data_IF_418944585323
#
_entry.id   IF_418944585323
#
_cell.length_a   1.000
_cell.length_b   1.000
_cell.length_c   1.000
_cell.angle_alpha   90.00
_cell.angle_beta   90.00
_cell.angle_gamma   90.00
#
_symmetry.space_group_name_H-M   'P 1'
#
loop_
_entity.id
_entity.type
_entity.pdbx_description
1 polymer ?
#
# COMPACT_ATOMS: atom_id res chain seq x y z
N UNK A 1 -4.71 7.57 -1.79
CA UNK A 1 -3.65 6.41 -0.86
C UNK A 1 -1.87 7.14 -1.32
N UNK A 2 -1.71 8.43 -1.06
CA UNK A 2 -0.82 9.07 -1.25
C UNK A 2 -0.30 10.32 -0.67
N UNK A 3 -1.33 11.24 -0.32
CA UNK A 3 -1.39 12.26 0.22
C UNK A 3 -1.05 13.00 1.60
N UNK A 4 -1.42 11.82 2.31
CA UNK A 4 -1.03 12.09 4.14
C UNK A 4 0.16 11.50 4.43
N UNK A 5 0.94 10.86 3.97
CA UNK A 5 1.95 10.10 4.23
C UNK A 5 2.94 11.15 4.95
N UNK A 6 2.97 12.42 4.32
CA UNK A 6 4.09 13.40 3.80
C UNK A 6 4.09 13.96 5.33
N UNK A 7 3.06 14.33 6.52
CA UNK A 7 2.95 15.30 7.31
C UNK A 7 3.85 14.47 8.75
N UNK A 8 3.46 12.98 8.73
CA UNK A 8 4.11 12.41 10.26
C UNK A 8 5.04 12.39 10.33
N UNK A 9 6.43 12.51 9.11
CA UNK A 9 7.56 12.18 9.65
C UNK A 9 8.28 13.29 9.98
N UNK A 10 8.08 14.75 10.55
CA UNK A 10 8.93 15.55 10.63
C UNK A 10 8.94 16.11 12.00
N UNK A 11 8.42 15.69 13.48
CA UNK A 11 8.85 15.14 14.88
C UNK A 11 9.20 13.84 14.93
N UNK A 12 10.02 13.73 16.35
CA UNK A 12 10.29 12.32 16.43
C UNK A 12 12.02 12.57 16.17
N UNK A 13 12.85 12.70 15.97
CA UNK A 13 14.32 13.05 15.78
C UNK A 13 14.59 11.95 17.74
N UNK A 14 14.83 10.69 17.99
CA UNK A 14 15.68 10.46 19.44
C UNK A 14 16.73 10.45 19.30
N UNK A 15 17.23 11.43 20.34
CA UNK A 15 18.59 11.44 20.92
C UNK A 15 19.49 10.07 20.87
N UNK A 16 21.13 11.38 19.83
CA UNK A 16 22.15 10.66 20.13
C UNK A 16 22.71 10.25 21.86
N UNK A 17 23.22 9.20 21.98
CA UNK A 17 24.17 8.85 23.12
C UNK A 17 25.39 8.13 22.49
N UNK A 18 26.19 8.83 22.61
CA UNK A 18 27.73 7.78 22.48
C UNK A 18 28.14 7.05 23.81
N UNK A 19 28.56 6.40 23.26
CA UNK A 19 29.36 5.43 24.21
C UNK A 19 30.59 4.92 22.81
N UNK A 20 31.62 4.74 22.95
CA UNK A 20 32.49 4.14 22.32
C UNK A 20 32.68 2.62 22.93
N UNK A 21 32.91 1.67 21.71
CA UNK A 21 34.25 0.26 22.17
C UNK A 21 34.64 -0.01 20.87
N UNK A 22 35.77 0.46 21.01
CA UNK A 22 37.40 -0.04 20.20
C UNK A 22 37.50 -1.46 20.34
N UNK A 23 36.88 -2.16 18.70
CA UNK A 23 37.76 -3.40 19.24
C UNK A 23 37.93 -3.58 17.50
N UNK A 24 39.77 -4.65 17.93
CA UNK A 24 40.57 -4.44 17.43
C UNK A 24 40.04 -4.85 15.96
N UNK A 25 40.84 -4.38 15.19
CA UNK A 25 41.09 -4.96 13.50
C UNK A 25 42.04 -6.81 14.07
N UNK A 26 41.17 -7.49 13.54
CA UNK A 26 41.80 -8.69 13.67
C UNK A 26 42.08 -9.04 12.15
N UNK A 27 43.75 -8.36 11.97
CA UNK A 27 44.67 -9.35 11.16
C UNK A 27 44.45 -10.77 10.70
N UNK A 28 43.44 -11.12 9.66
CA UNK A 28 43.13 -12.26 9.60
C UNK A 28 44.49 -12.92 8.74
N UNK A 29 45.66 -13.36 9.45
CA UNK A 29 46.55 -14.03 9.00
C UNK A 29 46.29 -15.41 7.71
N UNK A 30 46.17 -14.87 6.57
CA UNK A 30 46.14 -15.77 4.86
C UNK A 30 47.19 -17.16 5.97
N UNK A 31 46.72 -18.04 6.73
CA UNK A 31 47.21 -19.67 6.70
C UNK A 31 47.55 -20.06 5.65
N UNK A 32 48.30 -19.96 4.87
CA UNK A 32 49.63 -20.85 3.85
C UNK A 32 49.24 -21.76 4.11
N UNK A 33 48.03 -22.68 3.66
CA UNK A 33 47.76 -24.33 3.72
C UNK A 33 48.68 -25.06 2.55
N UNK A 34 49.71 -25.51 3.02
CA UNK A 34 50.41 -26.63 2.01
C UNK A 34 49.34 -26.86 1.05
N UNK A 35 50.88 -26.53 0.09
CA UNK A 35 50.48 -26.84 -1.40
C UNK A 35 50.34 -28.99 -1.66
N UNK A 36 49.25 -29.64 -1.26
CA UNK A 36 48.53 -30.28 -1.39
C UNK A 36 48.72 -30.45 -2.72
N UNK A 37 49.68 -31.38 -3.89
CA UNK A 37 49.39 -31.64 -5.03
C UNK A 37 48.34 -31.92 -5.76
N UNK A 38 47.46 -31.20 -6.29
CA UNK A 38 45.94 -31.36 -6.96
C UNK A 38 46.22 -32.07 -8.19
N UNK A 39 46.19 -33.55 -8.25
CA UNK A 39 46.44 -34.64 -8.93
C UNK A 39 46.00 -33.90 -10.67
N UNK A 40 46.76 -33.78 -11.66
CA UNK A 40 46.17 -33.47 -12.79
C UNK A 40 45.05 -34.19 -12.99
N UNK A 41 43.81 -33.17 -13.30
CA UNK A 41 42.61 -33.71 -13.59
C UNK A 41 43.10 -34.56 -14.67
N UNK A 42 42.55 -35.82 -15.41
CA UNK A 42 43.13 -36.29 -16.54
C UNK A 42 41.95 -35.97 -18.13
N UNK A 43 42.25 -35.21 -18.74
CA UNK A 43 41.92 -35.12 -19.62
C UNK A 43 41.39 -35.58 -20.20
N UNK A 44 40.07 -36.32 -20.11
CA UNK A 44 39.18 -37.04 -21.05
C UNK A 44 38.71 -36.23 -22.21
N UNK A 45 39.12 -35.62 -23.26
CA UNK A 45 38.87 -35.43 -24.61
C UNK A 45 39.41 -36.65 -25.46
N UNK A 46 38.07 -37.65 -25.21
CA UNK A 46 38.69 -38.84 -26.56
C UNK A 46 36.78 -39.05 -26.66
N UNK A 47 36.55 -38.49 -27.85
CA UNK A 47 35.14 -38.71 -28.20
C UNK A 47 34.81 -39.14 -29.66
N UNK A 48 35.55 -40.15 -29.92
CA UNK A 48 35.75 -40.15 -31.63
C UNK A 48 34.75 -40.15 -32.05
N UNK A 49 33.63 -40.87 -31.33
CA UNK A 49 31.94 -41.11 -32.18
C UNK A 49 31.42 -39.73 -32.40
N UNK A 50 31.69 -38.90 -31.17
CA UNK A 50 30.89 -37.44 -31.04
C UNK A 50 29.55 -37.90 -30.81
N UNK A 51 29.57 -38.81 -29.23
CA UNK A 51 28.62 -39.14 -28.83
C UNK A 51 28.17 -38.58 -28.00
N UNK A 52 28.65 -37.12 -27.16
CA UNK A 52 28.53 -36.89 -26.52
C UNK A 52 28.20 -35.08 -26.57
N UNK A 53 28.80 -34.74 -27.85
CA UNK A 53 28.42 -33.22 -28.24
C UNK A 53 29.44 -32.47 -27.98
N UNK A 54 29.33 -31.04 -28.47
CA UNK A 54 30.82 -30.11 -27.41
C UNK A 54 29.84 -29.57 -26.30
N UNK A 55 30.55 -29.49 -25.41
CA UNK A 55 30.51 -29.36 -23.77
C UNK A 55 30.04 -27.73 -23.38
N UNK A 56 28.35 -27.91 -23.26
CA UNK A 56 27.68 -26.97 -22.78
C UNK A 56 28.32 -26.45 -21.48
N UNK A 57 28.54 -25.15 -22.09
CA UNK A 57 29.47 -23.89 -20.59
C UNK A 57 28.13 -23.48 -20.06
N UNK A 58 28.36 -22.39 -18.90
CA UNK A 58 27.21 -22.00 -18.32
C UNK A 58 26.31 -22.82 -17.31
N UNK A 59 26.66 -24.17 -17.27
CA UNK A 59 25.70 -25.28 -15.72
C UNK A 59 25.56 -24.52 -15.03
N UNK A 60 27.28 -24.24 -14.24
CA UNK A 60 27.08 -23.36 -12.89
C UNK A 60 26.62 -22.20 -12.80
N UNK A 61 26.22 -20.95 -14.03
CA UNK A 61 25.23 -19.90 -13.34
C UNK A 61 24.25 -20.18 -13.64
N UNK A 62 23.65 -21.56 -14.61
CA UNK A 62 22.17 -21.62 -14.84
C UNK A 62 21.51 -22.13 -13.15
N UNK A 63 22.26 -22.94 -13.09
CA UNK A 63 21.93 -23.89 -11.57
C UNK A 63 21.97 -22.55 -10.24
N UNK A 64 23.08 -21.87 -9.98
CA UNK A 64 22.94 -20.83 -9.06
C UNK A 64 21.66 -19.65 -9.65
N UNK A 65 21.82 -19.00 -11.03
CA UNK A 65 20.54 -18.60 -11.23
C UNK A 65 18.83 -19.14 -10.75
N UNK A 66 18.92 -20.43 -11.37
CA UNK A 66 17.35 -21.17 -10.72
C UNK A 66 17.25 -21.24 -9.02
N UNK A 67 18.66 -21.26 -8.24
CA UNK A 67 18.63 -21.54 -7.21
C UNK A 67 18.39 -19.89 -6.23
N UNK A 68 18.39 -19.07 -6.80
CA UNK A 68 18.24 -18.07 -6.48
C UNK A 68 17.17 -17.36 -6.67
N UNK A 69 16.17 -17.68 -8.48
CA UNK A 69 14.68 -17.89 -8.31
C UNK A 69 14.29 -18.42 -7.30
N UNK A 70 14.44 -19.84 -7.18
CA UNK A 70 13.82 -20.32 -5.79
C UNK A 70 13.45 -20.05 -4.99
N UNK A 71 14.78 -19.12 -4.23
CA UNK A 71 14.88 -18.99 -2.93
C UNK A 71 14.47 -17.45 -2.72
N UNK A 72 14.39 -16.81 -3.95
CA UNK A 72 13.48 -15.23 -4.30
C UNK A 72 12.13 -15.82 -4.13
N UNK A 73 11.96 -16.70 -4.86
CA UNK A 73 10.18 -16.79 -4.76
C UNK A 73 9.66 -17.66 -3.03
N UNK A 74 10.35 -18.14 -2.74
CA UNK A 74 9.88 -18.64 -1.21
C UNK A 74 9.96 -17.20 -0.25
N UNK A 75 11.15 -15.96 -0.53
CA UNK A 75 10.95 -15.06 0.11
C UNK A 75 9.88 -14.11 0.17
N UNK A 76 9.24 -13.84 -1.60
CA UNK A 76 8.24 -13.50 -1.59
C UNK A 76 6.72 -13.71 -1.55
N UNK A 77 6.83 -15.34 -1.42
CA UNK A 77 6.42 -16.17 -0.70
C UNK A 77 5.71 -15.55 0.67
N UNK A 78 6.68 -16.18 1.45
CA UNK A 78 6.52 -15.47 2.52
C UNK A 78 6.00 -14.26 3.72
N UNK A 79 6.48 -12.84 2.48
CA UNK A 79 6.27 -11.73 2.76
C UNK A 79 4.86 -11.71 2.46
N UNK A 80 4.43 -11.85 1.39
CA UNK A 80 2.67 -12.04 1.20
C UNK A 80 1.82 -12.40 2.12
N UNK A 81 2.22 -13.75 2.78
CA UNK A 81 1.57 -14.19 3.86
C UNK A 81 1.84 -13.77 4.92
N UNK A 82 2.63 -13.19 5.60
CA UNK A 82 2.86 -12.33 6.67
C UNK A 82 1.95 -10.70 6.15
N UNK A 83 2.16 -9.98 4.85
CA UNK A 83 1.42 -8.99 4.82
C UNK A 83 -0.41 -9.41 4.99
N UNK A 84 -0.64 -10.33 4.17
CA UNK A 84 -1.58 -10.72 4.90
C UNK A 84 -2.42 -11.32 6.21
N UNK A 85 -1.76 -11.66 6.59
CA UNK A 85 -2.23 -11.71 8.45
C UNK A 85 -2.02 -10.94 8.88
N UNK A 86 -1.42 -9.61 8.26
CA UNK A 86 -1.01 -8.93 9.12
C UNK A 86 -2.21 -7.57 8.21
N UNK A 87 -2.89 -7.59 7.22
CA UNK A 87 -4.48 -7.31 6.94
C UNK A 87 -5.20 -8.29 7.73
N UNK A 88 -5.25 -9.44 7.57
CA UNK A 88 -6.53 -9.85 8.44
C UNK A 88 -6.62 -9.61 9.76
N UNK A 89 -5.28 -9.75 10.72
CA UNK A 89 -5.44 -9.12 11.79
C UNK A 89 -5.87 -7.91 12.09
N UNK A 90 -5.74 -7.06 11.56
CA UNK A 90 -6.73 -5.65 10.99
C UNK A 90 -7.65 -5.94 10.97
N UNK A 91 -8.17 -6.46 10.06
CA UNK A 91 -9.81 -6.56 9.95
C UNK A 91 -10.50 -7.12 10.66
N UNK A 92 -9.62 -7.85 11.36
CA UNK A 92 -10.58 -8.57 12.37
C UNK A 92 -10.64 -7.27 13.73
N UNK A 93 -9.48 -7.11 14.05
CA UNK A 93 -9.73 -5.67 15.25
C UNK A 93 -11.00 -4.70 14.84
N UNK A 94 -11.13 -4.37 13.58
CA UNK A 94 -11.80 -3.52 12.66
C UNK A 94 -13.45 -4.28 13.17
N UNK A 95 -13.66 -5.35 12.83
CA UNK A 95 -14.69 -6.23 13.08
C UNK A 95 -14.85 -6.14 15.05
N UNK A 96 -14.50 -6.37 15.59
CA UNK A 96 -14.58 -6.32 17.32
C UNK A 96 -14.89 -5.12 17.56
N UNK A 97 -14.66 -3.79 16.29
CA UNK A 97 -14.89 -2.46 17.16
C UNK A 97 -16.32 -2.16 16.74
N UNK A 98 -17.31 -1.71 18.15
CA UNK A 98 -18.39 -1.17 18.09
C UNK A 98 -18.81 -0.01 18.35
N UNK A 99 -19.37 0.83 16.99
CA UNK A 99 -19.34 2.10 16.40
C UNK A 99 -20.69 2.66 17.78
N UNK A 100 -20.42 3.76 18.87
CA UNK A 100 -21.46 4.08 19.92
C UNK A 100 -22.68 5.22 19.08
N UNK A 101 -23.73 4.77 19.73
CA UNK A 101 -24.77 5.37 19.37
C UNK A 101 -24.97 6.88 19.54
N UNK A 102 -24.11 7.25 20.65
CA UNK A 102 -23.79 8.73 20.66
C UNK A 102 -23.00 9.45 20.31
N UNK A 103 -22.77 11.05 20.30
CA UNK A 103 -22.19 11.69 19.92
C UNK A 103 -20.88 11.82 20.24
N UNK A 104 -21.33 11.86 22.04
CA UNK A 104 -19.99 11.93 22.89
C UNK A 104 -19.21 10.74 22.94
N UNK A 105 -20.04 9.40 22.52
CA UNK A 105 -19.23 8.27 22.75
C UNK A 105 -18.85 7.78 21.22
N UNK A 106 -19.08 8.82 20.21
CA UNK A 106 -18.51 8.93 18.80
C UNK A 106 -17.57 9.61 19.15
N UNK A 107 -16.82 10.70 19.74
CA UNK A 107 -16.08 11.67 19.88
C UNK A 107 -14.94 10.73 20.50
N UNK A 108 -15.07 9.57 21.64
CA UNK A 108 -14.07 9.10 22.92
C UNK A 108 -13.64 7.66 21.60
N UNK A 109 -15.01 7.02 20.72
CA UNK A 109 -14.22 6.18 19.82
C UNK A 109 -13.25 6.57 19.14
N UNK A 110 -13.14 8.00 18.78
CA UNK A 110 -12.12 8.42 17.51
C UNK A 110 -11.01 8.64 18.68
N UNK A 111 -11.16 8.99 19.27
CA UNK A 111 -9.69 9.43 20.11
C UNK A 111 -9.08 8.09 20.40
N UNK A 112 -9.91 7.25 20.71
CA UNK A 112 -8.93 5.85 20.49
C UNK A 112 -8.33 5.35 19.42
N UNK A 113 -9.13 5.62 18.27
CA UNK A 113 -8.76 5.48 17.04
C UNK A 113 -7.36 5.19 16.56
N UNK A 114 -6.87 4.18 16.38
CA UNK A 114 -5.59 4.33 15.63
C UNK A 114 -5.34 5.07 14.26
N UNK A 115 -4.15 5.92 14.14
CA UNK A 115 -3.59 6.73 13.23
C UNK A 115 -4.40 6.16 11.83
N UNK A 116 -3.64 5.05 11.47
CA UNK A 116 -3.92 4.14 10.22
C UNK A 116 -5.11 3.59 9.96
N UNK A 117 -6.51 3.35 10.80
CA UNK A 117 -7.47 3.07 10.80
C UNK A 117 -8.80 4.42 10.88
N UNK A 118 -7.91 5.11 11.12
CA UNK A 118 -8.95 7.02 11.14
C UNK A 118 -9.84 6.73 9.77
N UNK A 119 -9.09 6.85 8.85
CA UNK A 119 -9.76 6.73 7.41
C UNK A 119 -11.08 6.06 7.03
N UNK A 120 -10.82 4.74 7.74
CA UNK A 120 -11.47 3.60 7.48
C UNK A 120 -13.19 3.47 8.63
N UNK A 121 -12.66 4.67 10.09
CA UNK A 121 -13.79 4.34 10.66
C UNK A 121 -14.65 5.87 10.69
N UNK A 122 -13.58 6.61 9.80
CA UNK A 122 -14.80 7.92 8.75
C UNK A 122 -15.29 7.31 7.79
N UNK A 123 -14.92 6.84 7.40
CA UNK A 123 -15.70 6.10 5.79
C UNK A 123 -16.73 4.92 6.51
N UNK A 124 -16.87 4.36 7.49
CA UNK A 124 -17.59 3.99 8.30
C UNK A 124 -19.10 4.21 9.04
N UNK A 125 -18.56 5.22 9.66
CA UNK A 125 -19.39 6.64 10.33
C UNK A 125 -19.67 7.68 9.55
N UNK A 126 -19.27 7.26 8.30
CA UNK A 126 -19.81 9.03 7.45
C UNK A 126 -21.19 9.95 7.29
N UNK A 127 -22.19 8.87 7.64
CA UNK A 127 -23.67 9.13 7.47
C UNK A 127 -24.03 9.80 8.85
N UNK A 128 -22.98 9.85 9.85
CA UNK A 128 -23.19 10.21 11.03
C UNK A 128 -22.29 11.39 11.75
N UNK A 129 -21.35 11.44 10.83
CA UNK A 129 -20.01 13.06 10.94
C UNK A 129 -21.32 13.69 9.71
N UNK A 130 -22.03 14.72 10.17
CA UNK A 130 -22.97 15.66 9.73
C UNK A 130 -22.51 16.97 10.26
N UNK A 131 -22.42 17.98 9.75
CA UNK A 131 -22.65 19.03 10.62
C UNK A 131 -22.82 19.75 11.68
N UNK A 132 -24.08 18.96 12.36
CA UNK A 132 -24.57 19.16 13.52
C UNK A 132 -23.69 18.34 14.42
N UNK A 133 -22.78 17.05 14.07
CA UNK A 133 -22.08 16.31 14.70
C UNK A 133 -20.49 17.41 15.01
N UNK A 134 -20.13 17.80 13.59
CA UNK A 134 -18.94 18.41 13.67
C UNK A 134 -19.25 20.25 14.90
N UNK A 135 -20.64 20.44 14.66
CA UNK A 135 -21.26 21.69 15.94
C UNK A 135 -21.07 21.25 17.18
N UNK A 136 -21.48 19.86 17.48
CA UNK A 136 -21.72 19.30 18.79
C UNK A 136 -20.05 19.40 19.43
N UNK A 137 -19.23 18.93 18.80
CA UNK A 137 -17.78 18.92 18.87
C UNK A 137 -16.76 20.40 19.10
N UNK A 138 -17.19 21.02 18.03
CA UNK A 138 -16.94 22.55 18.35
C UNK A 138 -17.48 23.06 19.73
N UNK A 139 -18.57 22.98 20.41
CA UNK A 139 -19.64 23.13 21.44
C UNK A 139 -18.80 22.80 22.67
N UNK A 140 -18.20 21.71 22.62
CA UNK A 140 -17.53 20.44 23.48
C UNK A 140 -15.87 21.26 23.49
N UNK A 141 -15.36 21.82 22.90
CA UNK A 141 -13.62 22.63 22.51
C UNK A 141 -14.06 24.10 22.75
N UNK A 142 -15.26 24.52 22.79
CA UNK A 142 -15.73 26.27 23.02
C UNK A 142 -15.82 25.96 24.53
N UNK A 143 -16.45 24.83 25.25
CA UNK A 143 -16.64 24.45 26.87
C UNK A 143 -15.05 24.33 27.14
N UNK A 144 -14.60 23.37 26.92
CA UNK A 144 -13.06 23.31 27.28
C UNK A 144 -11.80 25.01 27.41
N UNK A 145 -12.19 25.50 26.11
CA UNK A 145 -11.62 26.66 26.05
C UNK A 145 -11.53 27.47 27.01
N UNK A 146 -13.32 27.88 27.25
CA UNK A 146 -13.57 28.99 27.92
C UNK A 146 -13.88 28.54 29.61
N UNK A 147 -13.06 27.63 30.11
CA UNK A 147 -13.35 27.15 31.36
C UNK A 147 -12.42 28.03 32.01
N UNK A 148 -12.75 28.62 33.50
CA UNK A 148 -11.97 29.72 34.11
C UNK A 148 -10.95 28.96 35.08
N UNK A 149 -10.87 27.52 35.32
CA UNK A 149 -9.77 26.31 35.67
C UNK A 149 -9.23 25.81 34.95
N UNK A 150 -8.36 26.05 34.47
CA UNK A 150 -7.32 25.30 33.25
C UNK A 150 -6.51 24.64 34.14
N UNK A 151 -6.60 23.07 34.60
CA UNK A 151 -5.82 22.21 34.37
C UNK A 151 -4.89 21.82 33.43
N UNK A 152 -3.92 21.17 33.92
CA UNK A 152 -3.18 20.68 32.94
C UNK A 152 -3.98 19.72 31.90
N UNK A 153 -4.89 18.60 33.20
CA UNK A 153 -5.59 17.18 32.36
C UNK A 153 -6.69 18.42 30.76
N UNK A 154 -6.80 19.28 31.28
CA UNK A 154 -8.44 20.22 30.81
C UNK A 154 -7.60 20.72 29.60
N UNK A 155 -6.04 21.07 29.36
CA UNK A 155 -5.66 21.34 27.85
C UNK A 155 -4.72 20.39 27.26
N UNK A 156 -4.65 19.13 27.80
CA UNK A 156 -4.51 18.01 27.09
C UNK A 156 -5.35 17.61 26.37
N UNK A 157 -6.28 17.34 27.01
CA UNK A 157 -7.88 16.88 26.13
C UNK A 157 -8.34 18.51 25.48
N UNK A 158 -8.41 19.37 25.78
CA UNK A 158 -8.63 20.54 24.76
C UNK A 158 -7.71 20.07 23.30
N UNK A 159 -6.13 20.01 23.46
CA UNK A 159 -5.50 19.44 22.23
C UNK A 159 -5.87 18.50 21.62
N UNK A 160 -6.55 17.15 22.02
CA UNK A 160 -6.15 16.11 21.46
C UNK A 160 -8.03 16.29 20.63
N UNK A 161 -8.87 17.15 21.22
CA UNK A 161 -10.22 17.16 20.60
C UNK A 161 -10.00 18.56 19.21
N UNK A 162 -8.88 19.37 19.64
CA UNK A 162 -8.86 20.35 18.91
C UNK A 162 -8.04 19.75 17.28
N UNK A 163 -7.19 18.30 17.81
CA UNK A 163 -6.56 17.33 16.57
C UNK A 163 -7.61 16.47 15.89
N UNK A 164 -8.29 16.16 16.79
CA UNK A 164 -9.60 14.96 16.42
C UNK A 164 -10.17 15.98 15.21
N UNK A 165 -11.00 17.43 15.25
CA UNK A 165 -11.78 17.89 14.52
C UNK A 165 -11.04 18.11 13.29
N UNK A 166 -9.87 18.15 13.29
CA UNK A 166 -9.28 18.87 12.11
C UNK A 166 -8.95 17.22 11.25
N UNK A 167 -8.39 16.25 11.72
CA UNK A 167 -8.85 15.33 11.28
C UNK A 167 -10.08 14.66 10.80
N UNK A 168 -10.98 14.55 11.60
CA UNK A 168 -12.37 14.08 10.92
C UNK A 168 -12.79 15.40 9.86
N UNK A 169 -12.39 16.71 9.88
CA UNK A 169 -12.64 17.64 8.71
C UNK A 169 -12.00 17.08 7.55
N UNK A 170 -10.54 17.09 7.62
CA UNK A 170 -9.78 17.12 6.51
C UNK A 170 -9.66 14.96 5.75
N UNK A 171 -10.71 14.18 6.72
CA UNK A 171 -10.94 13.20 6.57
C UNK A 171 -12.17 13.10 6.04
N UNK A 172 -13.26 13.84 5.88
CA UNK A 172 -14.73 14.14 5.82
C UNK A 172 -14.76 14.26 4.14
N UNK A 173 -13.63 15.76 4.27
CA UNK A 173 -13.11 16.28 2.42
C UNK A 173 -13.10 14.99 1.76
N UNK A 174 -11.61 14.45 2.50
CA UNK A 174 -10.90 13.49 1.37
C UNK A 174 -11.85 11.88 1.32
N UNK A 175 -13.08 11.78 1.77
CA UNK A 175 -13.77 10.80 1.71
C UNK A 175 -14.86 11.48 0.29
N UNK A 176 -15.01 12.75 0.46
CA UNK A 176 -16.68 12.62 -0.41
C UNK A 176 -15.75 13.30 -1.70
N UNK A 177 -14.34 13.89 -1.74
CA UNK A 177 -13.69 13.75 -2.92
C UNK A 177 -13.69 12.21 -3.20
N UNK A 178 -13.37 11.48 -3.06
CA UNK A 178 -13.09 9.66 -3.55
C UNK A 178 -14.18 9.53 -3.72
N UNK A 179 -15.60 10.10 -2.89
CA UNK A 179 -16.81 8.90 -3.42
C UNK A 179 -17.28 9.90 -4.96
N UNK A 180 -17.09 11.25 -5.07
CA UNK A 180 -17.49 11.93 -5.94
C UNK A 180 -16.73 11.08 -7.33
N UNK A 181 -15.34 11.20 -7.42
CA UNK A 181 -14.12 10.91 -8.23
C UNK A 181 -14.92 9.41 -8.58
N UNK A 182 -15.26 8.25 -7.96
CA UNK A 182 -15.22 7.03 -8.13
C UNK A 182 -16.68 7.13 -8.91
N UNK A 183 -17.63 8.15 -8.67
CA UNK A 183 -19.32 8.19 -9.61
C UNK A 183 -18.64 8.67 -10.70
N UNK A 184 -17.93 9.38 -11.00
CA UNK A 184 -17.57 9.86 -12.28
C UNK A 184 -16.74 9.34 -13.20
N UNK A 185 -15.86 8.17 -12.36
CA UNK A 185 -14.93 7.13 -12.64
C UNK A 185 -15.99 6.30 -13.57
N UNK A 186 -17.10 5.65 -12.85
CA UNK A 186 -17.68 5.03 -13.57
C UNK A 186 -18.85 5.31 -14.53
N UNK A 187 -19.58 7.03 -14.66
CA UNK A 187 -19.38 7.34 -15.83
C UNK A 187 -18.71 7.49 -16.99
N UNK A 188 -17.25 7.81 -16.62
CA UNK A 188 -16.17 7.62 -17.67
C UNK A 188 -15.94 6.43 -18.51
N UNK A 189 -15.73 5.12 -17.39
CA UNK A 189 -15.90 3.74 -17.93
C UNK A 189 -17.37 3.39 -18.83
N UNK A 190 -18.45 3.90 -18.47
CA UNK A 190 -19.61 3.48 -19.30
C UNK A 190 -19.73 4.11 -20.52
N UNK A 191 -18.70 5.36 -20.55
CA UNK A 191 -18.53 5.95 -22.22
C UNK A 191 -18.02 5.72 -22.72
N UNK A 192 -16.61 4.88 -22.28
CA UNK A 192 -15.69 3.84 -22.73
C UNK A 192 -16.25 2.46 -23.43
N UNK A 193 -17.32 2.03 -22.37
CA UNK A 193 -18.01 1.03 -22.88
C UNK A 193 -18.90 1.08 -24.46
N UNK A 194 -19.53 2.30 -24.21
CA UNK A 194 -20.29 2.42 -24.91
C UNK A 194 -20.22 3.00 -26.59
N UNK A 195 -19.06 3.43 -26.72
CA UNK A 195 -18.59 4.43 -27.69
C UNK A 195 -18.38 3.23 -29.15
N UNK A 196 -18.62 3.83 -30.16
CA UNK A 196 -18.40 2.99 -31.25
C UNK A 196 -17.04 2.87 -31.61
N UNK A 197 -16.12 3.91 -31.68
CA UNK A 197 -14.32 3.93 -31.84
C UNK A 197 -13.89 4.25 -29.86
N UNK A 198 -13.68 3.09 -29.75
CA UNK A 198 -12.87 2.92 -27.96
C UNK A 198 -11.29 4.21 -28.37
N UNK A 199 -10.64 4.25 -29.34
CA UNK A 199 -9.38 4.63 -29.62
C UNK A 199 -9.66 6.01 -29.58
N UNK A 200 -10.88 6.70 -30.35
CA UNK A 200 -11.08 8.20 -30.52
C UNK A 200 -11.76 8.18 -29.19
N UNK A 201 -12.46 7.56 -28.65
CA UNK A 201 -12.78 7.88 -27.14
C UNK A 201 -11.78 8.39 -25.93
N UNK A 202 -11.02 7.32 -26.09
CA UNK A 202 -10.10 6.90 -25.02
C UNK A 202 -9.09 8.44 -25.27
N UNK A 203 -8.63 9.23 -26.30
CA UNK A 203 -8.00 10.07 -27.28
C UNK A 203 -8.42 11.15 -26.58
N UNK A 204 -9.62 11.39 -26.70
CA UNK A 204 -10.59 12.69 -26.47
C UNK A 204 -10.53 12.46 -24.52
N UNK A 205 -10.48 11.54 -23.94
CA UNK A 205 -10.70 11.74 -22.19
C UNK A 205 -8.98 11.71 -22.18
N UNK A 206 -7.92 11.72 -22.84
CA UNK A 206 -6.70 11.90 -22.67
C UNK A 206 -6.54 14.00 -22.44
N UNK A 207 -7.26 13.66 -23.88
CA UNK A 207 -7.05 15.58 -24.08
C UNK A 207 -7.31 16.32 -22.73
N UNK A 208 -8.74 15.76 -22.60
CA UNK A 208 -9.77 16.25 -21.36
C UNK A 208 -8.96 16.09 -19.38
N UNK A 209 -7.74 15.00 -19.61
CA UNK A 209 -7.58 14.73 -18.37
C UNK A 209 -8.53 14.50 -17.75
N UNK A 210 -9.46 12.58 -17.93
CA UNK A 210 -10.05 12.77 -17.56
C UNK A 210 -9.86 10.99 -17.55
N UNK A 211 -8.25 10.32 -17.64
CA UNK A 211 -7.71 9.19 -17.62
C UNK A 211 -7.09 9.60 -15.95
N UNK A 212 -7.97 8.78 -15.18
CA UNK A 212 -7.09 8.42 -13.61
C UNK A 212 -6.88 7.58 -13.06
N UNK A 213 -6.36 7.58 -12.36
CA UNK A 213 -6.02 5.92 -11.11
C UNK A 213 -7.23 5.68 -10.90
N UNK A 214 -8.43 6.53 -10.88
CA UNK A 214 -9.98 6.14 -10.17
C UNK A 214 -10.82 5.08 -10.87
N UNK A 215 -10.06 5.49 -12.18
CA UNK A 215 -11.01 4.70 -13.52
C UNK A 215 -10.38 3.57 -13.68
N UNK A 216 -8.93 3.71 -13.25
CA UNK A 216 -8.30 2.11 -13.51
C UNK A 216 -8.31 1.24 -12.22
N UNK A 217 -8.57 1.53 -11.10
CA UNK A 217 -9.11 1.19 -9.92
C UNK A 217 -10.59 -0.25 -10.10
N UNK A 218 -11.45 1.11 -10.85
CA UNK A 218 -12.63 0.51 -11.02
C UNK A 218 -12.67 -0.68 -12.40
N UNK A 219 -11.50 -0.45 -13.16
CA UNK A 219 -11.49 -1.49 -14.81
C UNK A 219 -11.04 -2.77 -14.06
N UNK A 220 -10.37 -2.64 -12.70
CA UNK A 220 -9.45 -3.88 -12.28
C UNK A 220 -10.60 -4.76 -11.68
N UNK A 221 -11.50 -4.03 -10.45
CA UNK A 221 -12.10 -4.78 -9.99
C UNK A 221 -13.53 -5.43 -10.94
N UNK A 222 -13.78 -4.36 -11.75
CA UNK A 222 -14.81 -5.06 -12.74
C UNK A 222 -14.22 -6.39 -13.51
N UNK A 223 -12.65 -6.23 -14.11
CA UNK A 223 -11.92 -7.43 -14.37
C UNK A 223 -12.06 -8.74 -13.66
N UNK A 224 -11.62 -8.85 -12.63
CA UNK A 224 -11.60 -9.53 -11.35
C UNK A 224 -12.90 -9.85 -11.26
N UNK A 225 -14.31 -9.20 -11.07
CA UNK A 225 -15.96 -9.36 -11.34
C UNK A 225 -16.26 -10.35 -12.41
N UNK A 226 -15.98 -9.87 -13.57
CA UNK A 226 -16.16 -10.81 -15.02
C UNK A 226 -14.60 -12.16 -14.56
N UNK A 227 -13.53 -12.32 -14.51
CA UNK A 227 -13.39 -13.10 -14.81
C UNK A 227 -14.16 -14.09 -13.18
N UNK A 228 -14.69 -14.07 -12.21
CA UNK A 228 -15.17 -14.60 -11.19
C UNK A 228 -16.49 -15.06 -11.51
N UNK A 229 -17.23 -14.21 -12.26
CA UNK A 229 -18.60 -14.68 -13.25
C UNK A 229 -18.61 -15.96 -14.59
N UNK A 230 -16.83 -16.09 -14.96
CA UNK A 230 -16.96 -17.18 -16.05
C UNK A 230 -16.75 -16.46 -17.26
N UNK A 231 -17.19 -15.32 -17.14
CA UNK A 231 -17.37 -13.87 -18.39
C UNK A 231 -15.78 -13.82 -18.84
N UNK A 232 -15.04 -14.23 -19.81
CA UNK A 232 -13.95 -14.36 -20.47
C UNK A 232 -13.57 -13.66 -21.12
N UNK A 233 -14.12 -13.12 -22.47
CA UNK A 233 -14.33 -12.49 -23.63
C UNK A 233 -14.98 -11.06 -22.55
N UNK A 234 -15.48 -10.90 -21.61
CA UNK A 234 -15.23 -9.75 -21.12
C UNK A 234 -14.60 -9.00 -20.34
N UNK A 235 -13.51 -10.12 -19.36
CA UNK A 235 -12.84 -9.90 -19.06
C UNK A 235 -11.35 -9.77 -19.84
N UNK A 236 -11.10 -10.13 -21.03
CA UNK A 236 -10.49 -10.22 -21.94
C UNK A 236 -10.31 -8.40 -22.84
N UNK A 237 -11.45 -8.15 -23.01
CA UNK A 237 -11.96 -6.95 -23.79
C UNK A 237 -11.44 -6.03 -22.84
N UNK A 238 -11.90 -5.78 -21.40
CA UNK A 238 -11.57 -4.96 -20.67
C UNK A 238 -10.00 -4.83 -19.83
N UNK A 239 -9.41 -5.74 -19.86
CA UNK A 239 -7.74 -6.03 -19.98
C UNK A 239 -7.47 -5.56 -21.30
N UNK A 240 -7.86 -5.37 -22.17
CA UNK A 240 -7.34 -4.70 -23.43
C UNK A 240 -7.37 -3.08 -23.46
N UNK A 241 -9.01 -2.47 -23.01
CA UNK A 241 -8.87 -1.31 -22.58
C UNK A 241 -8.09 -0.87 -21.54
N UNK A 242 -7.59 -1.04 -20.47
CA UNK A 242 -6.88 -1.28 -19.10
C UNK A 242 -5.54 -0.72 -19.69
N UNK A 243 -5.09 -2.01 -20.60
CA UNK A 243 -3.53 -1.46 -21.17
C UNK A 243 -3.86 -0.77 -21.92
N UNK A 244 -4.59 -0.19 -22.98
CA UNK A 244 -4.42 1.10 -23.14
C UNK A 244 -4.72 2.66 -22.18
N UNK A 245 -5.21 2.45 -21.30
CA UNK A 245 -5.67 3.78 -20.68
C UNK A 245 -4.26 4.02 -19.66
N UNK A 246 -3.40 2.48 -19.45
CA UNK A 246 -1.97 2.63 -18.66
C UNK A 246 -1.41 3.29 -19.70
N UNK A 247 -1.27 3.49 -20.98
CA UNK A 247 -0.60 4.27 -21.69
C UNK A 247 -0.44 5.67 -21.71
N UNK A 248 -1.81 6.69 -21.43
CA UNK A 248 -1.46 7.72 -20.86
C UNK A 248 -1.46 8.06 -19.56
N UNK A 249 -1.72 7.56 -18.81
CA UNK A 249 -1.50 7.91 -17.54
C UNK A 249 0.06 7.86 -16.82
N UNK A 250 0.23 8.92 -16.81
CA UNK A 250 2.00 9.06 -15.92
C UNK A 250 1.70 9.19 -14.62
N UNK A 251 2.71 8.04 -13.84
CA UNK A 251 2.40 8.26 -12.19
C UNK A 251 3.42 9.36 -12.06
#
# INVERSE_FOLDING_TARGET
MLVLQSFVARQWTPLRYGNGLRVGAHEFQARRGRNSRIGSTARVVWDPENLFGAPQTGHITRRMIQKKLSSDAEQDEIARQETQRQLDRQRAAREARVVPESDAGLIEFFLETQAQEIEFEIARCRLRLTDSFLSFLNTEIASLKFKINRTQDIEDRLVELEALQKVLTEGIEAYDRLATDLVQAKERVARIFASKDKKATLLEMVASNELDRSLLVLLDQNIVTARSAGQKEAADFMTKIRGAVLKYITL
#
